data_IF_467129134136
#
_entry.id   IF_467129134136
#
_cell.length_a   1.000
_cell.length_b   1.000
_cell.length_c   1.000
_cell.angle_alpha   90.00
_cell.angle_beta   90.00
_cell.angle_gamma   90.00
#
_symmetry.space_group_name_H-M   'P 1'
#
loop_
_entity.id
_entity.type
_entity.pdbx_description
1 polymer ?
#
# COMPACT_ATOMS: atom_id res chain seq x y z
N UNK A 1 -8.72 -12.77 1.75
CA UNK A 1 -9.50 -11.75 1.65
C UNK A 1 -9.56 -10.59 0.02
N UNK A 2 -8.16 -10.85 -0.52
CA UNK A 2 -8.41 -9.86 -1.80
C UNK A 2 -8.28 -10.50 -3.35
N UNK A 3 -9.03 -12.28 -2.68
CA UNK A 3 -9.09 -12.30 -3.78
C UNK A 3 -7.86 -12.47 -4.71
N UNK A 4 -7.15 -12.75 -4.89
CA UNK A 4 -5.57 -12.56 -5.25
C UNK A 4 -5.04 -14.12 -6.20
N UNK A 5 -6.01 -14.04 -7.07
CA UNK A 5 -6.28 -15.32 -8.08
C UNK A 5 -6.14 -14.58 -9.69
N UNK A 6 -5.50 -15.62 -10.09
CA UNK A 6 -5.66 -15.49 -11.60
C UNK A 6 -7.31 -16.15 -12.04
N UNK A 7 -7.83 -15.36 -12.75
CA UNK A 7 -9.16 -15.34 -13.47
C UNK A 7 -9.41 -16.61 -14.44
N UNK A 8 -8.48 -16.64 -15.01
CA UNK A 8 -8.62 -17.62 -16.72
C UNK A 8 -7.73 -19.16 -15.60
N UNK A 9 -6.93 -19.09 -15.23
CA UNK A 9 -5.87 -19.80 -14.50
C UNK A 9 -5.94 -20.24 -13.47
N UNK A 10 -6.37 -19.58 -12.55
CA UNK A 10 -6.42 -20.42 -11.01
C UNK A 10 -5.22 -19.93 -10.22
N UNK A 11 -4.54 -19.75 -10.82
CA UNK A 11 -3.12 -19.45 -10.14
C UNK A 11 -3.25 -18.49 -9.29
N UNK A 12 -2.52 -18.74 -7.58
CA UNK A 12 -2.80 -18.04 -6.76
C UNK A 12 -1.51 -16.84 -7.02
N UNK A 13 -1.94 -15.78 -6.55
CA UNK A 13 -0.83 -14.73 -6.73
C UNK A 13 0.04 -14.75 -5.60
N UNK A 14 1.48 -14.24 -5.13
CA UNK A 14 1.92 -13.73 -4.20
C UNK A 14 1.73 -12.93 -3.50
N UNK A 15 1.67 -12.71 -2.30
CA UNK A 15 1.17 -11.88 -1.48
C UNK A 15 2.04 -11.03 -0.46
N UNK A 16 1.53 -9.64 -0.35
CA UNK A 16 3.02 -9.33 0.92
C UNK A 16 2.53 -7.75 0.92
N UNK A 17 3.24 -7.31 2.29
CA UNK A 17 3.05 -5.81 2.79
C UNK A 17 3.34 -5.29 1.48
N UNK A 18 2.41 -3.49 1.71
CA UNK A 18 2.84 -2.74 0.64
C UNK A 18 4.44 -2.61 1.30
N UNK A 19 4.84 -1.91 -0.24
CA UNK A 19 6.30 -1.50 -0.58
C UNK A 19 6.36 0.19 -0.84
N UNK A 20 6.99 0.84 0.16
CA UNK A 20 6.61 2.55 -0.53
C UNK A 20 8.49 2.66 -1.34
N UNK A 21 9.59 1.32 -0.84
CA UNK A 21 10.84 1.66 -1.85
C UNK A 21 10.42 1.45 -3.31
N UNK A 22 9.69 0.40 -3.90
CA UNK A 22 9.37 0.18 -5.14
C UNK A 22 8.32 1.16 -5.25
N UNK A 23 7.19 1.91 -4.50
CA UNK A 23 6.41 2.53 -5.25
C UNK A 23 7.19 3.73 -5.44
N UNK A 24 8.06 4.27 -4.59
CA UNK A 24 8.89 6.17 -4.96
C UNK A 24 9.71 5.59 -5.98
N UNK A 25 10.13 4.33 -6.10
CA UNK A 25 11.01 3.91 -7.73
C UNK A 25 10.09 4.10 -8.96
N UNK A 26 8.34 3.61 -8.62
CA UNK A 26 7.68 3.96 -9.61
C UNK A 26 7.62 5.07 -9.90
N UNK A 27 7.57 6.07 -8.96
CA UNK A 27 7.21 7.11 -9.16
C UNK A 27 8.74 8.38 -9.99
N UNK A 28 9.46 7.85 -9.87
CA UNK A 28 10.48 8.43 -9.95
C UNK A 28 10.94 8.42 -11.09
N UNK A 29 10.48 7.42 -12.05
CA UNK A 29 9.57 7.16 -13.99
C UNK A 29 8.65 7.23 -14.15
N UNK A 30 7.72 7.29 -13.50
CA UNK A 30 6.36 7.86 -14.19
C UNK A 30 6.06 9.19 -13.87
N UNK A 31 6.20 10.07 -12.85
CA UNK A 31 6.13 11.07 -12.18
C UNK A 31 4.13 11.58 -12.37
N UNK A 32 4.38 10.66 -11.03
CA UNK A 32 2.69 10.27 -10.47
C UNK A 32 2.18 12.09 -9.88
N UNK A 33 0.96 12.06 -10.59
CA UNK A 33 0.77 13.40 -10.02
C UNK A 33 -0.69 13.36 -9.02
N UNK A 34 -0.90 12.22 -8.93
CA UNK A 34 -1.65 11.43 -7.46
C UNK A 34 -2.22 9.76 -7.85
N UNK A 35 -2.42 9.37 -6.83
CA UNK A 35 -2.63 8.19 -6.71
C UNK A 35 -3.64 8.00 -6.28
N UNK A 36 -3.78 6.25 -6.83
CA UNK A 36 -5.19 5.65 -6.38
C UNK A 36 -5.04 4.00 -5.82
N UNK A 37 -5.50 4.29 -4.35
CA UNK A 37 -4.81 3.72 -3.32
C UNK A 37 -6.34 2.82 -3.09
N UNK A 38 -5.61 1.31 -3.72
CA UNK A 38 -7.25 0.47 -4.34
C UNK A 38 -7.21 -0.61 -3.13
N UNK A 39 -8.50 -1.21 -2.48
CA UNK A 39 -8.59 -2.66 -1.58
C UNK A 39 -7.70 -2.16 -0.42
N UNK A 40 -8.20 -1.14 0.28
CA UNK A 40 -8.07 -0.69 1.58
C UNK A 40 -8.99 -1.84 3.00
N UNK A 41 -10.33 -1.93 2.16
CA UNK A 41 -11.10 -3.17 3.10
C UNK A 41 -10.47 -4.22 3.04
N UNK A 42 -8.94 -4.89 2.41
CA UNK A 42 -8.81 -5.71 2.50
C UNK A 42 -7.99 -5.99 4.13
N UNK A 43 -8.14 -4.67 4.59
CA UNK A 43 -6.63 -5.05 5.38
C UNK A 43 -7.46 -4.22 7.03
N UNK A 44 -9.58 -4.37 7.13
CA UNK A 44 -9.78 -4.16 7.92
C UNK A 44 -9.64 -5.28 9.42
N UNK A 45 -9.64 -6.76 9.33
CA UNK A 45 -9.32 -7.11 9.69
C UNK A 45 -8.23 -7.30 10.81
N UNK A 46 -6.84 -6.79 10.25
CA UNK A 46 -5.51 -7.14 10.90
C UNK A 46 -5.73 -6.03 12.04
N UNK A 47 -4.84 -6.78 13.05
CA UNK A 47 -4.46 -6.46 14.21
C UNK A 47 -3.33 -5.29 14.05
N UNK A 48 -2.62 -5.48 13.30
CA UNK A 48 -1.12 -4.26 12.28
C UNK A 48 -1.40 -5.02 11.38
N UNK A 49 -0.54 -3.82 10.71
CA UNK A 49 -0.25 -3.80 9.26
C UNK A 49 1.34 -3.15 8.88
N UNK A 50 2.14 -3.72 8.27
CA UNK A 50 3.37 -3.60 8.23
C UNK A 50 3.29 -2.44 6.59
N UNK A 51 4.45 -1.89 6.88
CA UNK A 51 4.73 -0.98 5.59
C UNK A 51 6.28 -1.42 5.36
N UNK A 52 6.99 -1.74 4.17
CA UNK A 52 8.29 -1.46 3.90
C UNK A 52 8.78 -0.60 3.96
N UNK A 53 9.39 0.25 4.06
CA UNK A 53 9.73 2.10 4.27
C UNK A 53 10.93 2.27 3.40
N UNK A 54 12.19 1.30 3.66
CA UNK A 54 13.43 1.36 3.16
C UNK A 54 14.18 -0.21 3.16
N UNK A 55 15.12 -0.43 1.89
CA UNK A 55 15.79 -1.54 2.18
C UNK A 55 17.54 -1.32 2.82
N UNK A 56 17.41 -2.81 2.88
CA UNK A 56 18.93 -2.50 3.81
C UNK A 56 19.73 -3.55 2.81
N UNK A 57 20.93 -3.70 2.95
CA UNK A 57 22.06 -4.87 2.44
C UNK A 57 23.39 -4.80 3.40
N UNK A 58 23.33 -5.65 3.90
CA UNK A 58 24.57 -6.04 4.99
C UNK A 58 24.39 -4.96 5.63
N UNK A 59 23.14 -4.66 6.28
CA UNK A 59 23.11 -3.44 7.63
C UNK A 59 23.28 -1.86 7.23
N UNK A 60 23.15 -2.08 6.13
CA UNK A 60 23.94 -0.66 5.54
C UNK A 60 22.00 -0.33 4.50
N UNK A 61 21.41 0.89 4.80
CA UNK A 61 20.44 1.03 3.83
C UNK A 61 20.59 1.77 2.31
N UNK A 62 19.62 1.21 1.65
CA UNK A 62 20.47 1.64 0.14
C UNK A 62 19.24 2.88 -0.19
N UNK A 63 19.65 3.67 -0.86
CA UNK A 63 19.01 4.72 -1.39
C UNK A 63 17.84 4.46 -2.37
N UNK A 64 18.56 3.51 -3.03
CA UNK A 64 17.65 3.01 -4.14
C UNK A 64 17.02 1.49 -4.44
N UNK A 65 16.23 1.51 -5.03
CA UNK A 65 15.67 -0.12 -5.56
C UNK A 65 16.64 -0.79 -6.70
N UNK A 66 16.91 -2.40 -6.23
CA UNK A 66 17.78 -2.72 -6.86
C UNK A 66 17.51 -3.02 -8.47
N UNK A 67 18.76 -3.22 -8.90
CA UNK A 67 18.68 -3.27 -10.38
C UNK A 67 18.57 -5.14 -11.02
N UNK A 68 19.71 -5.84 -9.75
CA UNK A 68 20.01 -6.75 -10.01
C UNK A 68 19.07 -7.61 -9.07
N UNK A 69 18.57 -8.83 -9.48
CA UNK A 69 18.03 -9.94 -9.15
C UNK A 69 18.28 -10.61 -7.88
N UNK A 70 19.87 -11.18 -7.76
CA UNK A 70 20.28 -11.62 -6.92
C UNK A 70 20.65 -10.94 -5.96
N UNK A 71 20.74 -9.38 -5.77
CA UNK A 71 21.02 -8.07 -5.15
C UNK A 71 19.82 -8.13 -4.67
N UNK A 72 18.24 -8.23 -5.06
CA UNK A 72 17.07 -7.29 -4.87
C UNK A 72 16.73 -9.17 -3.74
N UNK A 73 16.59 -10.12 -4.15
CA UNK A 73 16.60 -11.09 -3.03
C UNK A 73 17.53 -11.08 -1.78
N UNK A 74 18.83 -10.39 -1.45
CA UNK A 74 18.80 -10.07 -0.48
C UNK A 74 18.76 -8.79 0.56
N UNK A 75 17.62 -7.96 -0.32
CA UNK A 75 17.69 -7.30 0.75
C UNK A 75 16.57 -7.46 1.90
N UNK A 76 17.48 -6.75 2.78
CA UNK A 76 16.51 -6.71 4.63
C UNK A 76 15.63 -5.67 3.93
N UNK A 77 14.23 -6.14 4.25
CA UNK A 77 13.29 -4.80 4.26
C UNK A 77 12.94 -4.01 5.96
N UNK A 78 13.19 -3.16 5.89
CA UNK A 78 12.54 -2.35 7.05
C UNK A 78 11.15 -1.76 7.27
N UNK A 79 10.48 -2.49 8.11
CA UNK A 79 9.28 -2.04 8.01
C UNK A 79 8.74 -0.71 9.36
N UNK A 80 8.02 -0.53 8.81
CA UNK A 80 6.78 0.79 9.90
C UNK A 80 5.91 0.04 10.73
N UNK A 81 5.29 -0.24 11.75
CA UNK A 81 3.95 -0.68 12.08
C UNK A 81 2.77 -0.10 12.48
N UNK A 82 1.73 0.10 12.01
CA UNK A 82 0.54 0.22 12.41
C UNK A 82 -0.42 -0.34 12.77
N UNK A 83 -0.89 0.27 14.12
CA UNK A 83 -2.19 -0.67 14.37
C UNK A 83 -3.22 -0.92 13.26
N UNK A 84 -3.83 -1.52 13.07
CA UNK A 84 -5.42 -1.99 12.26
C UNK A 84 -6.41 -0.97 13.04
N UNK A 85 -7.08 -1.23 12.40
CA UNK A 85 -8.49 -0.10 12.31
C UNK A 85 -9.70 -1.32 12.83
N UNK A 86 -9.61 -2.63 12.61
CA UNK A 86 -10.26 -3.79 13.06
C UNK A 86 -11.90 -3.24 13.14
N UNK A 87 -12.50 -2.92 11.81
CA UNK A 87 -13.58 -1.83 11.49
C UNK A 87 -13.57 -2.01 10.15
N UNK A 88 -14.84 -2.50 9.69
CA UNK A 88 -15.48 -2.48 8.14
C UNK A 88 -15.43 -1.67 7.16
N UNK A 89 -14.59 -0.86 6.81
CA UNK A 89 -14.41 0.41 5.56
C UNK A 89 -15.62 0.57 4.47
N UNK A 90 -16.32 -0.92 4.40
CA UNK A 90 -16.52 -1.44 2.64
C UNK A 90 -17.92 -0.02 2.45
N UNK A 91 -18.61 0.36 3.33
CA UNK A 91 -19.48 1.52 3.26
C UNK A 91 -19.23 2.71 3.51
N UNK A 92 -17.84 3.16 3.52
CA UNK A 92 -17.43 4.57 3.30
C UNK A 92 -17.40 5.10 2.07
N UNK A 93 -18.25 6.40 2.30
CA UNK A 93 -18.15 7.28 0.42
C UNK A 93 -17.39 8.76 0.72
N UNK A 94 -17.17 8.97 2.06
CA UNK A 94 -16.30 10.19 2.18
C UNK A 94 -15.15 10.46 2.97
N UNK A 95 -13.98 10.70 3.13
CA UNK A 95 -12.89 10.79 3.90
C UNK A 95 -13.20 10.57 5.33
N UNK A 96 -14.35 11.47 6.01
CA UNK A 96 -14.85 11.24 7.44
C UNK A 96 -15.37 10.42 7.68
N UNK A 97 -15.62 9.31 6.97
CA UNK A 97 -16.29 8.20 6.95
C UNK A 97 -15.04 6.86 7.58
N UNK A 98 -14.00 7.02 7.68
CA UNK A 98 -12.72 6.08 7.38
C UNK A 98 -12.45 6.52 8.91
N UNK A 99 -12.45 5.35 9.62
CA UNK A 99 -11.62 4.90 11.12
C UNK A 99 -10.08 5.89 11.20
N UNK A 100 -10.08 6.91 12.12
CA UNK A 100 -8.57 7.33 12.72
C UNK A 100 -7.25 6.99 12.16
N UNK A 101 -7.48 5.46 11.88
CA UNK A 101 -6.27 4.90 12.17
C UNK A 101 -6.23 4.50 10.39
N UNK A 102 -7.38 3.99 9.76
CA UNK A 102 -7.27 4.27 8.19
C UNK A 102 -6.86 5.50 7.94
N UNK A 103 -7.63 6.39 8.22
CA UNK A 103 -6.94 7.81 7.39
C UNK A 103 -4.91 7.91 7.91
N UNK A 104 -4.97 7.87 8.49
CA UNK A 104 -3.50 8.07 9.49
C UNK A 104 -2.04 6.98 8.62
N UNK A 105 -3.14 5.74 7.96
CA UNK A 105 -2.28 4.54 7.14
C UNK A 105 -2.31 5.80 5.73
N UNK A 106 -3.32 5.98 5.08
CA UNK A 106 -3.36 6.75 3.85
C UNK A 106 -2.57 8.13 4.28
N UNK A 107 -2.52 9.48 5.13
CA UNK A 107 -1.86 9.61 5.08
C UNK A 107 0.13 9.37 5.39
N UNK A 108 0.33 8.50 6.08
CA UNK A 108 1.94 7.95 5.59
C UNK A 108 2.03 7.64 4.52
N UNK A 109 1.50 6.73 3.94
CA UNK A 109 1.54 6.87 2.36
C UNK A 109 2.29 7.86 1.49
N UNK A 110 1.00 8.79 1.52
CA UNK A 110 0.58 10.09 1.10
C UNK A 110 2.38 10.87 1.02
N UNK A 111 2.40 11.06 2.42
CA UNK A 111 3.65 12.05 3.28
C UNK A 111 4.90 11.14 2.36
N UNK A 112 4.91 9.32 2.57
CA UNK A 112 6.37 9.19 2.22
C UNK A 112 6.37 9.34 0.62
N UNK A 113 6.01 8.89 0.06
CA UNK A 113 5.71 8.77 -1.40
C UNK A 113 6.05 10.63 -2.08
N UNK A 114 5.13 11.82 -1.49
CA UNK A 114 5.19 12.85 -1.80
C UNK A 114 4.58 13.30 -2.73
N UNK A 115 3.14 12.47 -3.02
CA UNK A 115 2.25 12.27 -4.17
C UNK A 115 0.86 12.18 -3.42
N UNK A 116 -0.23 13.45 -3.53
CA UNK A 116 -1.49 13.46 -3.40
C UNK A 116 -2.29 12.02 -3.26
N UNK A 117 -2.76 11.12 -2.75
CA UNK A 117 -3.96 10.13 -2.62
C UNK A 117 -5.43 10.73 -3.15
N UNK A 118 -5.41 10.69 -4.43
CA UNK A 118 -6.62 10.92 -5.17
C UNK A 118 -8.45 10.12 -4.66
N UNK A 119 -7.98 9.09 -4.72
CA UNK A 119 -8.95 8.28 -4.92
C UNK A 119 -8.61 6.91 -3.86
N UNK A 120 -9.56 6.33 -3.05
CA UNK A 120 -9.53 5.37 -2.14
C UNK A 120 -10.33 4.27 -2.51
N UNK A 121 -10.05 2.98 -2.47
CA UNK A 121 -11.24 1.76 -2.97
C UNK A 121 -11.31 1.05 -1.65
N UNK A 122 -12.63 1.07 -1.51
CA UNK A 122 -13.25 0.03 -0.17
C UNK A 122 -13.99 -0.91 -0.51
N UNK A 123 -13.93 -1.41 -1.87
CA UNK A 123 -14.63 -2.21 -2.48
C UNK A 123 -14.38 -2.66 -3.82
N UNK A 124 -15.52 -3.33 -4.35
CA UNK A 124 -15.58 -3.58 -6.14
C UNK A 124 -16.60 -2.64 -6.58
N UNK A 125 -17.27 -2.18 -6.22
CA UNK A 125 -18.39 -1.50 -7.40
C UNK A 125 -17.70 -0.18 -7.42
N UNK A 126 -18.25 0.68 -8.58
CA UNK A 126 -17.93 2.25 -8.45
C UNK A 126 -18.07 3.02 -7.67
N UNK A 127 -19.35 2.39 -6.66
CA UNK A 127 -19.35 3.46 -5.74
C UNK A 127 -18.64 3.34 -4.30
N UNK A 128 -17.72 2.30 -4.19
CA UNK A 128 -17.04 2.07 -3.34
C UNK A 128 -15.49 2.35 -3.51
N UNK A 129 -15.41 4.18 -4.10
CA UNK A 129 -14.29 4.88 -4.56
C UNK A 129 -14.33 5.81 -4.17
N UNK A 130 -13.82 6.68 -2.71
CA UNK A 130 -14.08 7.86 -2.61
C UNK A 130 -13.43 8.63 -2.92
N UNK A 131 -13.82 9.80 -3.35
CA UNK A 131 -12.71 11.14 -3.98
C UNK A 131 -12.11 11.92 -3.24
N UNK A 132 -11.31 12.38 -2.66
CA UNK A 132 -10.67 13.31 -1.75
C UNK A 132 -10.56 14.62 -2.29
N UNK A 133 -10.23 14.78 -3.35
CA UNK A 133 -10.18 16.20 -4.05
C UNK A 133 -10.37 15.60 -5.87
#
# INVERSE_FOLDING_TARGET
RGHEVGVTTGRKRRCGWLDLVILKYAHMINGFTAIALTKLDILDVLDEIKVGVAYKINGKRIPHFPANLEVLQKVEVEYETFPGWKSDTSAARKWGDLPAKAQNYIRFVENHIGVPIKWVGVGKSRECMIQMF
#
